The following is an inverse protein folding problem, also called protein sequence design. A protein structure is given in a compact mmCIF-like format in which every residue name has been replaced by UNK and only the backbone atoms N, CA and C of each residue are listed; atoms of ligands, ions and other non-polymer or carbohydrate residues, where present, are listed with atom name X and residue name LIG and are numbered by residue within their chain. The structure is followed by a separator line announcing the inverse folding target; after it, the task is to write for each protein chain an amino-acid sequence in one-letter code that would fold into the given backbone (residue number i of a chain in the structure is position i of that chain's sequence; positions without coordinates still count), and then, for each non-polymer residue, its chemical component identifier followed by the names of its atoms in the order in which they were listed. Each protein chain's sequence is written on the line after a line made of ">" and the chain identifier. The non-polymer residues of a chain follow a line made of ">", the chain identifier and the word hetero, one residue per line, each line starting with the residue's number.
data_IF_407370094942
#
_entry.id   IF_407370094942
#
_cell.length_a   1.000
_cell.length_b   1.000
_cell.length_c   1.000
_cell.angle_alpha   90.00
_cell.angle_beta   90.00
_cell.angle_gamma   90.00
#
_symmetry.space_group_name_H-M   'P 1'
#
loop_
_entity.id
_entity.type
_entity.pdbx_description
1 polymer ?
#
# COMPACT_ATOMS: atom_id res chain seq x y z
N UNK A 1 -10.78 16.87 -10.29
CA UNK A 1 -9.25 17.27 -9.36
C UNK A 1 -9.55 16.74 -7.97
N UNK A 2 -10.54 16.97 -7.56
CA UNK A 2 -10.39 16.65 -5.52
C UNK A 2 -10.67 15.43 -5.58
N UNK A 3 -10.94 14.19 -6.41
CA UNK A 3 -10.74 13.30 -6.25
C UNK A 3 -8.91 12.85 -6.24
N UNK A 4 -8.49 13.27 -7.24
CA UNK A 4 -7.13 13.19 -7.56
C UNK A 4 -6.33 13.39 -6.56
N UNK A 5 -6.73 14.84 -5.89
CA UNK A 5 -5.93 15.16 -4.68
C UNK A 5 -6.33 14.36 -3.74
N UNK A 6 -7.55 13.57 -3.06
CA UNK A 6 -7.57 12.83 -2.41
C UNK A 6 -7.02 11.51 -2.08
N UNK A 7 -6.78 11.24 -3.23
CA UNK A 7 -6.33 10.09 -3.68
C UNK A 7 -4.37 10.34 -3.40
N UNK A 8 -4.02 11.25 -4.15
CA UNK A 8 -2.24 11.56 -3.53
C UNK A 8 -2.22 11.60 -2.52
N UNK A 9 -2.77 12.49 -1.36
CA UNK A 9 -2.99 12.49 -0.16
C UNK A 9 -3.24 11.84 0.65
N UNK A 10 -4.57 10.69 0.56
CA UNK A 10 -4.79 9.61 1.55
C UNK A 10 -3.88 8.44 0.86
N UNK A 11 -4.41 8.01 -0.23
CA UNK A 11 -3.43 7.15 -0.38
C UNK A 11 -1.79 6.59 -0.53
N UNK A 12 -1.40 8.20 -0.86
CA UNK A 12 0.10 8.22 -0.42
C UNK A 12 0.62 8.26 1.39
N UNK A 13 0.03 8.92 1.82
CA UNK A 13 0.09 8.52 3.53
C UNK A 13 0.02 7.23 4.22
N UNK A 14 -0.94 6.25 3.33
CA UNK A 14 -1.07 4.94 3.50
C UNK A 14 -0.82 4.25 2.95
N UNK A 15 -0.03 4.55 1.92
CA UNK A 15 1.09 3.47 1.11
C UNK A 15 2.29 3.69 1.44
N UNK A 16 2.94 4.88 2.12
CA UNK A 16 3.97 5.34 2.01
C UNK A 16 4.41 5.05 3.57
N UNK A 17 3.39 5.06 4.28
CA UNK A 17 3.39 4.60 6.33
C UNK A 17 3.65 3.06 5.99
N UNK A 18 2.50 2.56 5.13
CA UNK A 18 2.77 1.06 5.52
C UNK A 18 3.84 0.27 5.00
N UNK A 19 4.56 1.03 3.97
CA UNK A 19 5.63 0.26 3.27
C UNK A 19 6.86 0.35 3.82
N UNK A 20 7.23 1.69 4.61
CA UNK A 20 8.02 2.13 5.66
C UNK A 20 8.04 0.95 6.72
N UNK A 21 6.67 0.81 7.01
CA UNK A 21 7.03 -0.02 8.00
C UNK A 21 7.30 -1.37 7.86
N UNK A 22 6.43 -1.86 6.64
CA UNK A 22 7.25 -3.29 6.22
C UNK A 22 8.71 -3.61 5.54
N UNK A 23 9.37 -2.38 4.97
CA UNK A 23 10.79 -2.17 5.02
C UNK A 23 11.56 -1.94 6.00
N UNK A 24 11.32 -1.40 7.32
CA UNK A 24 12.04 -1.45 8.32
C UNK A 24 11.78 -2.79 9.20
N UNK A 25 10.31 -3.96 8.88
CA UNK A 25 10.60 -5.24 9.60
C UNK A 25 11.55 -5.91 8.72
N UNK A 26 11.28 -5.76 7.31
CA UNK A 26 11.68 -6.41 6.46
C UNK A 26 13.55 -6.66 6.74
N UNK A 27 14.12 -5.37 7.29
CA UNK A 27 15.27 -4.79 7.12
C UNK A 27 16.05 -4.87 8.79
N UNK A 28 15.34 -5.67 9.75
CA UNK A 28 15.42 -5.96 10.92
C UNK A 28 15.68 -7.58 11.17
N UNK A 29 16.77 -7.92 9.87
CA UNK A 29 17.25 -9.66 10.76
C UNK A 29 16.01 -10.50 10.08
N UNK A 30 15.16 -10.18 9.87
CA UNK A 30 13.97 -11.30 9.50
C UNK A 30 14.52 -12.59 8.57
N UNK A 31 14.85 -13.99 9.00
CA UNK A 31 14.58 -14.92 7.92
C UNK A 31 14.07 -15.19 7.10
N UNK A 32 14.00 -15.08 5.69
CA UNK A 32 13.63 -15.50 4.30
C UNK A 32 12.96 -14.11 3.97
N UNK A 33 13.34 -12.99 4.61
CA UNK A 33 13.19 -11.35 3.60
C UNK A 33 12.84 -11.46 2.09
N UNK A 34 14.08 -12.08 1.41
CA UNK A 34 13.65 -12.15 -0.12
C UNK A 34 11.98 -12.92 -0.25
N UNK A 35 11.94 -13.85 0.17
CA UNK A 35 10.77 -14.62 -0.18
C UNK A 35 9.48 -13.50 0.25
N UNK A 36 9.43 -12.82 1.51
CA UNK A 36 8.67 -11.36 1.96
C UNK A 36 9.18 -10.87 0.74
N UNK A 37 9.65 -9.92 0.37
CA UNK A 37 10.00 -9.26 -0.16
C UNK A 37 9.22 -9.20 -2.04
N UNK A 38 9.38 -10.36 -2.40
CA UNK A 38 9.07 -11.23 -3.80
C UNK A 38 7.62 -10.97 -3.52
N UNK A 39 7.18 -11.80 -2.58
CA UNK A 39 5.40 -12.26 -1.84
C UNK A 39 4.74 -10.63 -2.19
N UNK A 40 5.48 -9.50 -1.41
CA UNK A 40 4.41 -8.00 -1.28
C UNK A 40 5.04 -7.56 -2.34
N UNK A 41 6.04 -7.40 -3.33
CA UNK A 41 6.05 -6.64 -4.48
C UNK A 41 5.32 -7.86 -5.33
N UNK A 42 4.72 -8.71 -5.40
CA UNK A 42 4.02 -9.55 -6.75
C UNK A 42 3.08 -8.88 -6.95
N UNK A 43 1.90 -8.17 -6.03
CA UNK A 43 0.64 -7.30 -6.72
C UNK A 43 1.01 -6.38 -7.81
N UNK A 44 2.32 -5.99 -7.62
CA UNK A 44 2.59 -5.26 -8.10
C UNK A 44 2.93 -5.50 -10.11
N UNK A 45 3.69 -6.43 -9.86
CA UNK A 45 3.61 -7.41 -11.25
C UNK A 45 2.58 -7.74 -11.79
N UNK A 46 1.76 -7.88 -11.24
CA UNK A 46 0.35 -8.14 -11.83
C UNK A 46 -0.26 -7.05 -12.64
N UNK A 47 -0.95 -7.21 -14.02
CA UNK A 47 -1.32 -6.17 -14.94
C UNK A 47 -2.70 -5.66 -14.50
N UNK A 48 -3.19 -4.45 -14.32
CA UNK A 48 -4.11 -3.85 -14.13
C UNK A 48 -5.03 -4.03 -14.31
N UNK A 49 -5.58 -4.49 -15.43
CA UNK A 49 -6.71 -5.34 -15.70
C UNK A 49 -6.96 -6.31 -14.98
N UNK A 50 -6.17 -7.71 -14.86
CA UNK A 50 -6.03 -9.05 -14.08
C UNK A 50 -6.28 -8.71 -12.53
N UNK A 51 -5.74 -7.44 -11.84
CA UNK A 51 -5.80 -7.37 -10.26
C UNK A 51 -7.15 -6.30 -9.99
N UNK A 52 -7.45 -5.48 -11.04
CA UNK A 52 -8.64 -4.97 -10.93
C UNK A 52 -9.98 -5.53 -10.81
N UNK A 53 -9.53 -6.99 -12.06
CA UNK A 53 -10.76 -7.82 -12.34
C UNK A 53 -10.70 -8.79 -10.62
N UNK A 54 -9.74 -9.22 -10.09
CA UNK A 54 -9.32 -9.88 -9.60
C UNK A 54 -10.19 -8.93 -7.93
N UNK A 55 -9.64 -8.06 -7.85
CA UNK A 55 -10.68 -7.23 -6.40
C UNK A 55 -12.01 -7.18 -6.71
N UNK A 56 -12.74 -6.82 -7.72
CA UNK A 56 -14.24 -6.57 -8.41
C UNK A 56 -15.02 -7.92 -7.98
N UNK A 57 -14.52 -8.94 -8.83
CA UNK A 57 -15.02 -10.19 -8.92
C UNK A 57 -14.62 -10.92 -7.70
N UNK A 58 -13.72 -11.01 -6.76
CA UNK A 58 -13.66 -11.99 -6.05
C UNK A 58 -13.34 -11.52 -4.17
N UNK A 59 -12.78 -9.71 -4.54
CA UNK A 59 -12.63 -9.48 -3.40
C UNK A 59 -14.24 -8.61 -2.88
N UNK A 60 -14.82 -7.82 -3.65
CA UNK A 60 -15.97 -6.75 -3.25
C UNK A 60 -17.28 -6.99 -3.88
N UNK A 61 -17.36 -8.40 -3.97
CA UNK A 61 -18.51 -9.14 -4.66
C UNK A 61 -19.04 -9.50 -3.44
N UNK A 62 -20.62 -8.66 -3.40
CA UNK A 62 -21.30 -8.71 -2.52
C UNK A 62 -22.35 -10.14 -2.16
N UNK A 63 -22.17 -11.01 -3.19
CA UNK A 63 -22.90 -12.44 -2.68
C UNK A 63 -21.38 -13.67 -2.16
N UNK A 64 -20.13 -13.32 -2.30
CA UNK A 64 -19.58 -14.77 -2.47
C UNK A 64 -18.09 -13.73 -1.73
N UNK A 65 -18.03 -12.48 -2.06
CA UNK A 65 -16.40 -11.92 -1.92
C UNK A 65 -15.85 -12.31 -0.87
N UNK A 66 -14.60 -11.93 -1.08
CA UNK A 66 -13.59 -12.34 0.53
C UNK A 66 -14.23 -11.38 1.61
N UNK A 67 -14.13 -9.88 1.11
CA UNK A 67 -14.85 -9.32 2.52
C UNK A 67 -15.86 -9.49 3.36
N UNK A 68 -16.93 -9.80 2.13
CA UNK A 68 -18.42 -10.44 2.62
C UNK A 68 -18.48 -11.47 3.34
N UNK A 69 -17.68 -12.42 2.89
CA UNK A 69 -17.41 -13.98 3.52
C UNK A 69 -16.72 -13.45 5.25
N UNK A 70 -15.58 -12.86 4.94
CA UNK A 70 -14.84 -13.05 6.12
C UNK A 70 -15.34 -12.04 7.11
N UNK A 71 -16.12 -10.95 6.75
CA UNK A 71 -17.07 -10.44 8.02
C UNK A 71 -18.13 -10.98 8.46
N UNK A 72 -18.94 -11.23 8.06
CA UNK A 72 -19.76 -12.82 8.16
C UNK A 72 -19.19 -13.66 9.24
N UNK A 73 -18.00 -14.19 8.75
CA UNK A 73 -17.56 -15.43 9.95
C UNK A 73 -17.02 -14.72 10.99
N UNK A 74 -16.22 -13.24 11.37
CA UNK A 74 -16.50 -12.83 12.40
C UNK A 74 -17.49 -12.21 13.03
N UNK A 75 -18.76 -12.48 12.62
CA UNK A 75 -20.05 -11.93 13.21
C UNK A 75 -20.62 -10.43 13.18
N UNK A 76 -19.10 -9.31 11.90
CA UNK A 76 -20.11 -8.47 11.45
C UNK A 76 -20.82 -8.22 10.45
N UNK A 77 -22.24 -8.35 10.87
CA UNK A 77 -23.20 -8.31 9.73
C UNK A 77 -23.17 -7.15 9.28
N UNK A 78 -23.29 -6.01 9.84
CA UNK A 78 -23.01 -4.93 9.65
C UNK A 78 -21.92 -4.62 8.25
N UNK A 79 -21.22 -4.87 8.27
CA UNK A 79 -20.06 -4.85 7.10
C UNK A 79 -20.11 -5.54 5.93
N UNK A 80 -20.47 -6.73 6.41
CA UNK A 80 -21.11 -8.04 5.72
C UNK A 80 -21.88 -7.75 4.00
N UNK A 81 -23.11 -6.70 4.52
CA UNK A 81 -23.86 -6.10 3.80
C UNK A 81 -23.32 -5.02 3.02
N UNK A 82 -22.22 -4.12 3.24
CA UNK A 82 -21.71 -3.23 2.34
C UNK A 82 -21.41 -3.72 0.55
N UNK A 83 -21.95 -3.00 0.20
CA UNK A 83 -21.79 -2.91 -1.37
C UNK A 83 -20.59 -2.17 -1.61
N UNK A 84 -19.64 -2.59 -1.86
CA UNK A 84 -18.11 -1.60 -2.06
C UNK A 84 -18.43 -1.22 -3.20
N UNK A 85 -19.01 -1.82 -4.39
CA UNK A 85 -18.70 -1.17 -5.64
C UNK A 85 -20.20 -0.35 -6.18
N UNK A 86 -20.42 0.20 -4.91
CA UNK A 86 -21.75 1.10 -5.27
C UNK A 86 -21.53 2.63 -5.38
N UNK A 87 -22.12 3.63 -5.57
CA UNK A 87 -21.58 5.04 -6.05
C UNK A 87 -20.75 5.64 -4.73
N UNK A 88 -20.87 5.13 -3.60
CA UNK A 88 -21.13 5.56 -2.37
C UNK A 88 -19.27 4.96 -1.58
N UNK A 89 -19.40 3.93 -1.80
CA UNK A 89 -17.89 3.18 -1.38
C UNK A 89 -17.20 3.20 -2.61
N UNK A 90 -17.61 3.39 -3.73
CA UNK A 90 -16.73 2.51 -5.13
C UNK A 90 -15.21 3.05 -4.72
N UNK A 91 -15.02 4.71 -4.61
CA UNK A 91 -14.06 5.26 -4.41
C UNK A 91 -12.59 4.66 -3.19
N UNK A 92 -13.95 4.34 -2.70
CA UNK A 92 -13.02 4.14 -1.52
C UNK A 92 -12.08 1.87 -1.77
N UNK A 93 -12.79 1.21 -2.56
CA UNK A 93 -12.67 0.65 -2.71
C UNK A 93 -11.58 0.25 -4.05
N UNK A 94 -12.22 1.20 -4.77
CA UNK A 94 -10.54 1.25 -6.01
C UNK A 94 -9.14 1.87 -5.02
N UNK A 95 -9.69 2.84 -3.98
CA UNK A 95 -8.25 3.51 -3.21
C UNK A 95 -7.55 2.26 -2.76
N UNK A 96 -8.19 1.57 -1.99
CA UNK A 96 -7.44 0.27 -1.25
C UNK A 96 -6.87 -0.87 -2.08
N UNK A 97 -7.70 -0.75 -3.43
CA UNK A 97 -6.85 -1.96 -4.19
C UNK A 97 -5.47 -0.92 -4.84
N UNK A 98 -5.81 0.01 -5.40
CA UNK A 98 -4.51 0.76 -6.05
C UNK A 98 -3.23 0.92 -4.79
N UNK A 99 -4.09 1.10 -3.27
CA UNK A 99 -2.43 1.58 -2.50
C UNK A 99 -1.96 0.02 -2.37
N UNK A 100 -2.35 -0.95 -2.34
CA UNK A 100 -2.10 -2.52 -1.78
C UNK A 100 -1.21 -2.78 -3.47
N UNK A 101 -1.36 -2.57 -4.20
CA UNK A 101 -0.59 -3.03 -5.31
C UNK A 101 0.24 -2.22 -5.60
N UNK A 102 0.50 -0.77 -4.88
CA UNK A 102 1.97 -0.14 -5.00
C UNK A 102 2.52 -0.07 -3.66
N UNK A 103 2.46 -0.99 -2.38
CA UNK A 103 2.68 -0.69 -1.63
C UNK A 103 4.24 -1.60 -1.85
N UNK A 104 4.41 -2.75 -2.81
CA UNK A 104 5.05 -3.52 -2.51
C UNK A 104 6.30 -2.60 -3.32
N UNK A 105 6.03 -1.81 -4.71
CA UNK A 105 7.09 -1.08 -5.04
C UNK A 105 7.98 0.22 -3.96
N UNK A 106 7.35 0.66 -3.38
CA UNK A 106 7.27 1.44 -2.29
C UNK A 106 7.95 1.18 -1.37
N UNK A 107 8.15 -0.07 -0.85
CA UNK A 107 8.30 -1.07 0.21
C UNK A 107 9.96 -1.29 -0.19
N UNK A 108 10.67 -1.34 -1.60
CA UNK A 108 11.74 -2.02 -2.10
C UNK A 108 12.79 -0.38 -2.11
N UNK A 109 11.79 0.46 -2.32
CA UNK A 109 12.62 1.97 -2.35
C UNK A 109 13.21 2.35 -1.30
N UNK A 110 12.12 2.23 0.28
CA UNK A 110 12.41 2.22 1.54
C UNK A 110 13.85 1.16 1.99
N UNK A 111 13.64 -0.04 1.46
CA UNK A 111 14.72 -0.48 1.70
C UNK A 111 15.91 -0.85 1.41
N UNK A 112 15.78 -0.35 -0.14
CA UNK A 112 17.35 0.18 -0.45
C UNK A 112 17.92 1.43 0.33
N UNK A 113 17.12 2.42 1.10
CA UNK A 113 17.71 3.23 1.53
C UNK A 113 18.27 3.12 3.18
N UNK A 114 16.87 2.10 3.79
CA UNK A 114 17.27 2.01 4.81
C UNK A 114 18.72 0.95 5.02
N UNK A 115 19.06 0.00 3.92
CA UNK A 115 20.43 -0.54 4.11
C UNK A 115 21.79 0.27 3.79
N UNK A 116 21.54 1.61 3.31
CA UNK A 116 22.67 2.31 3.15
C UNK A 116 23.00 3.05 4.26
N UNK A 117 22.10 3.25 5.37
CA UNK A 117 22.78 3.78 6.75
C UNK A 117 23.20 2.83 7.49
N UNK A 118 24.70 2.92 7.79
CA UNK A 118 25.96 2.49 8.25
C UNK A 118 25.19 1.77 9.95
N UNK A 119 25.57 0.20 9.97
CA UNK A 119 25.29 -0.22 11.11
C UNK A 119 26.44 0.60 12.40
N UNK A 120 27.29 1.19 12.08
CA UNK A 120 28.23 2.15 13.58
C UNK A 120 27.31 2.90 13.92
N UNK A 121 26.01 3.95 13.06
CA UNK A 121 25.34 4.77 13.80
C UNK A 121 23.75 4.27 14.71
N UNK A 122 23.95 2.50 14.62
CA UNK A 122 23.18 2.01 15.57
C UNK A 122 24.03 1.67 16.72
N UNK A 123 25.23 1.40 16.70
CA UNK A 123 25.98 0.68 17.78
C UNK A 123 26.43 1.55 18.89
N UNK A 124 26.40 2.81 18.10
CA UNK A 124 26.93 4.16 18.55
C UNK A 124 25.99 4.36 19.80
N UNK A 125 24.83 4.78 18.76
CA UNK A 125 23.46 5.03 19.81
C UNK A 125 23.35 4.20 20.83
N UNK A 126 23.31 2.46 20.94
CA UNK A 126 23.14 1.60 21.63
C UNK A 126 24.12 1.85 22.56
N UNK A 127 25.35 2.14 22.42
CA UNK A 127 26.07 2.26 23.72
C UNK A 127 25.41 3.18 24.68
N UNK A 128 25.18 4.82 23.84
CA UNK A 128 24.27 5.72 24.76
C UNK A 128 22.84 5.36 24.88
N UNK A 129 22.53 4.18 24.87
CA UNK A 129 21.51 3.66 25.83
C UNK A 129 20.18 4.09 24.93
N UNK A 130 20.49 4.36 23.45
CA UNK A 130 19.51 4.33 22.62
C UNK A 130 18.34 2.55 22.10
N UNK A 131 16.67 3.36 22.89
CA UNK A 131 16.09 2.09 22.33
C UNK A 131 15.77 2.30 20.21
N UNK A 132 14.63 1.02 20.28
CA UNK A 132 14.85 0.93 19.03
C UNK A 132 14.23 2.07 18.12
N UNK A 133 12.99 2.59 18.94
CA UNK A 133 12.31 3.72 18.84
C UNK A 133 13.12 5.00 18.80
N UNK A 134 13.82 5.21 19.46
CA UNK A 134 14.74 6.31 19.46
C UNK A 134 15.55 6.48 18.29
N UNK A 135 16.49 5.34 18.04
CA UNK A 135 16.98 4.88 16.82
C UNK A 135 16.09 5.17 15.53
N UNK A 136 15.41 4.82 15.58
CA UNK A 136 13.97 5.28 14.12
C UNK A 136 13.98 6.17 13.98
N UNK A 137 13.63 7.26 15.20
CA UNK A 137 12.85 8.79 14.94
C UNK A 137 14.30 9.99 14.93
N UNK A 138 15.58 9.65 15.73
CA UNK A 138 16.46 10.48 15.76
C UNK A 138 17.51 9.97 14.59
N UNK A 139 17.75 8.64 13.52
CA UNK A 139 18.61 8.46 12.75
C UNK A 139 17.92 7.87 12.07
N UNK A 140 17.45 6.62 11.70
CA UNK A 140 16.53 6.30 10.33
C UNK A 140 16.00 6.80 9.75
N UNK A 141 14.82 7.92 10.67
CA UNK A 141 14.20 8.82 9.49
C UNK A 141 14.58 9.57 9.06
N UNK A 142 15.69 10.63 9.55
CA UNK A 142 16.46 12.15 9.15
C UNK A 142 17.22 11.45 8.07
N UNK A 143 17.91 10.61 7.79
CA UNK A 143 18.71 9.77 6.95
C UNK A 143 18.02 9.40 5.93
N UNK A 144 16.65 9.09 6.28
CA UNK A 144 15.57 8.78 4.86
C UNK A 144 15.02 9.71 4.38
N UNK A 145 15.62 11.27 4.57
CA UNK A 145 15.24 12.32 4.05
C UNK A 145 14.86 12.47 2.63
N UNK A 146 16.28 12.30 1.93
CA UNK A 146 16.47 11.90 0.78
C UNK A 146 15.23 10.50 -0.22
N UNK A 147 15.44 9.25 0.46
CA UNK A 147 14.71 8.59 0.22
C UNK A 147 12.52 8.41 -0.04
N UNK A 148 12.39 9.42 1.21
CA UNK A 148 11.33 9.76 1.39
C UNK A 148 10.80 10.93 -0.06
N UNK A 149 11.41 11.63 -0.20
CA UNK A 149 11.61 12.37 -1.46
C UNK A 149 11.04 12.40 -3.10
N UNK A 150 12.70 10.69 -2.89
CA UNK A 150 12.18 9.99 -4.62
C UNK A 150 10.88 8.97 -4.17
N UNK A 151 10.61 8.66 -2.76
CA UNK A 151 9.25 8.00 -2.62
C UNK A 151 7.51 8.56 -2.86
N UNK A 152 8.14 9.86 -2.41
CA UNK A 152 6.71 11.02 -2.86
C UNK A 152 6.70 11.30 -4.41
N UNK A 153 7.85 11.99 -5.30
CA UNK A 153 8.09 11.62 -6.77
C UNK A 153 7.47 10.30 -7.67
N UNK A 154 8.05 9.40 -7.09
CA UNK A 154 7.43 7.86 -7.76
C UNK A 154 6.01 7.92 -7.45
N UNK A 155 5.68 8.16 -6.27
CA UNK A 155 3.97 8.12 -5.57
C UNK A 155 3.09 9.06 -7.03
N UNK A 156 3.66 10.50 -6.88
CA UNK A 156 2.95 11.57 -7.68
C UNK A 156 3.22 11.07 -9.14
N UNK A 157 4.45 10.40 -9.71
CA UNK A 157 4.50 9.58 -11.47
C UNK A 157 3.22 8.78 -11.18
N UNK A 158 3.08 8.08 -10.33
CA UNK A 158 2.10 6.90 -10.69
C UNK A 158 0.46 7.44 -10.37
N UNK A 159 0.38 8.38 -9.79
CA UNK A 159 -1.24 8.35 -9.89
C UNK A 159 -1.67 9.30 -11.59
N UNK A 160 -0.76 9.10 -12.39
CA UNK A 160 -1.08 9.42 -14.04
C UNK A 160 -1.46 8.16 -14.54
N UNK A 161 -1.04 6.85 -13.83
CA UNK A 161 -1.73 5.31 -14.21
C UNK A 161 -2.79 4.98 -13.48
N UNK A 162 -3.07 5.75 -12.25
CA UNK A 162 -4.59 5.83 -11.74
C UNK A 162 -5.97 5.97 -12.62
N UNK A 163 -5.64 6.55 -13.82
CA UNK A 163 -6.58 6.50 -14.60
C UNK A 163 -7.16 5.35 -15.21
N UNK A 164 -6.37 4.13 -15.38
CA UNK A 164 -6.57 2.98 -15.75
C UNK A 164 -7.39 2.38 -14.80
N UNK A 165 -6.96 2.57 -13.31
CA UNK A 165 -7.88 1.76 -12.41
C UNK A 165 -8.78 2.44 -12.06
N UNK A 166 -10.04 3.61 -12.69
CA UNK A 166 -10.93 4.36 -12.57
C UNK A 166 -11.51 4.20 -13.71
N UNK A 167 -10.97 3.78 -14.95
CA UNK A 167 -12.19 3.13 -15.66
C UNK A 167 -12.24 1.92 -15.77
N UNK A 168 -11.61 1.43 -14.89
CA UNK A 168 -11.50 -0.66 -14.86
C UNK A 168 -12.34 -0.60 -13.64
N UNK A 169 -12.56 0.02 -12.69
CA UNK A 169 -13.79 0.15 -11.86
C UNK A 169 -15.00 0.99 -12.22
N UNK A 170 -15.45 1.79 -13.46
CA UNK A 170 -16.36 2.15 -13.58
C UNK A 170 -16.82 1.19 -14.43
N UNK A 171 -18.34 0.40 -14.51
CA UNK A 171 -18.92 -0.40 -15.69
C UNK A 171 -19.09 0.82 -16.70
N UNK A 172 -18.79 0.47 -17.82
CA UNK A 172 -19.28 0.48 -19.12
C UNK A 172 -20.47 0.43 -19.25
N UNK A 173 -21.33 1.20 -18.33
CA UNK A 173 -22.66 1.04 -18.48
C UNK A 173 -22.89 1.54 -20.26
N UNK A 174 -22.44 1.17 -20.82
CA UNK A 174 -23.29 1.86 -22.11
C UNK A 174 -24.93 1.49 -22.21
N UNK A 175 -25.27 2.00 -21.58
CA UNK A 175 -26.49 2.29 -21.51
C UNK A 175 -27.11 2.95 -22.85
N UNK A 176 -27.13 2.29 -24.15
CA UNK A 176 -27.56 1.90 -25.60
C UNK A 176 -29.15 1.85 -25.19
N UNK A 177 -29.97 2.53 -24.75
CA UNK A 177 -31.33 2.71 -25.11
C UNK A 177 -32.00 3.90 -25.50
#
# INVERSE_FOLDING_TARGET
>A
LINIAKIWTIGGIVTLSISLLIAIILTSGIRGKGFFQAAIYLPNVISAVAMATMWIQYAFNSSYGFFTTFFRMIGLESLAKIQWLDAEHKFYALLFSYCFGMIGHHMLIWISGIERISKEYYEASGIDGANKVQQFFHITLPLLRGILRTNIIMWSISIAGFFIWSQLFSPLTADTS
#
